data_IF_819647657372
#
_entry.id   IF_819647657372
#
_cell.length_a   1.000
_cell.length_b   1.000
_cell.length_c   1.000
_cell.angle_alpha   90.00
_cell.angle_beta   90.00
_cell.angle_gamma   90.00
#
_symmetry.space_group_name_H-M   'P 1'
#
loop_
_entity.id
_entity.type
_entity.pdbx_description
1 polymer ?
#
# COMPACT_ATOMS: atom_id res chain seq x y z
N UNK A 1 -0.92 -22.33 -6.30
CA UNK A 1 -2.32 -22.26 -6.26
C UNK A 1 -1.89 -20.51 -5.59
N UNK A 2 -2.73 -19.68 -6.51
CA UNK A 2 -3.00 -18.58 -6.49
C UNK A 2 -3.57 -17.76 -5.14
N UNK A 3 -2.79 -17.21 -3.98
CA UNK A 3 -3.27 -16.74 -2.80
C UNK A 3 -3.34 -15.24 -2.86
N UNK A 4 -4.84 -14.81 -2.59
CA UNK A 4 -5.04 -13.19 -2.50
C UNK A 4 -4.77 -12.84 -1.18
N UNK A 5 -4.54 -11.60 -1.43
CA UNK A 5 -4.23 -11.37 0.60
C UNK A 5 -4.62 -9.58 0.01
N UNK A 6 -5.33 -8.84 0.91
CA UNK A 6 -5.14 -7.71 1.24
C UNK A 6 -4.24 -6.62 2.55
N UNK A 7 -3.70 -5.81 1.97
CA UNK A 7 -2.79 -5.01 2.67
C UNK A 7 -3.22 -3.78 3.40
N UNK A 8 -3.72 -3.22 4.32
CA UNK A 8 -4.66 -2.78 4.75
C UNK A 8 -3.70 -1.76 5.83
N UNK A 9 -4.09 -0.34 5.84
CA UNK A 9 -3.41 0.52 6.70
C UNK A 9 -4.22 0.47 7.84
N UNK A 10 -3.99 0.03 8.94
CA UNK A 10 -4.45 0.33 10.37
C UNK A 10 -4.85 1.64 10.71
N UNK A 11 -4.21 2.70 10.08
CA UNK A 11 -4.18 4.05 10.80
C UNK A 11 -5.60 4.35 9.94
N UNK A 12 -6.33 4.28 8.91
CA UNK A 12 -7.26 4.45 8.35
C UNK A 12 -8.60 3.34 8.14
N UNK A 13 -8.30 2.15 8.97
CA UNK A 13 -9.58 1.68 9.30
C UNK A 13 -9.50 1.60 10.81
N UNK A 14 -10.29 2.59 11.35
CA UNK A 14 -10.97 1.63 13.08
C UNK A 14 -11.16 0.77 13.47
N UNK A 15 -10.15 0.03 14.83
CA UNK A 15 -10.39 -0.91 15.04
C UNK A 15 -10.60 -2.37 14.17
N UNK A 16 -9.32 -2.53 13.54
CA UNK A 16 -9.57 -3.29 12.05
C UNK A 16 -9.42 -4.48 12.20
N UNK A 17 -8.85 -4.80 13.79
CA UNK A 17 -8.91 -6.51 13.55
C UNK A 17 -10.69 -6.60 14.92
N UNK A 18 -11.31 -5.89 15.01
CA UNK A 18 -12.68 -6.72 15.53
C UNK A 18 -12.98 -6.36 14.02
N UNK A 19 -13.29 -5.62 12.94
CA UNK A 19 -13.68 -5.39 12.05
C UNK A 19 -13.15 -7.06 10.67
N UNK A 20 -11.67 -7.32 10.93
CA UNK A 20 -12.13 -8.45 10.29
C UNK A 20 -12.12 -9.48 10.79
N UNK A 21 -12.36 -9.76 12.16
CA UNK A 21 -13.18 -10.80 13.08
C UNK A 21 -14.62 -11.10 12.65
N UNK A 22 -15.19 -9.70 12.56
CA UNK A 22 -16.51 -9.92 12.21
C UNK A 22 -17.13 -10.16 10.75
N UNK A 23 -15.96 -9.81 10.02
CA UNK A 23 -16.26 -9.70 8.46
C UNK A 23 -16.11 -11.17 7.97
N UNK A 24 -15.00 -11.96 8.79
CA UNK A 24 -14.44 -13.27 8.34
C UNK A 24 -14.15 -14.10 8.71
N UNK A 25 -14.39 -14.17 10.38
CA UNK A 25 -13.06 -14.85 11.48
C UNK A 25 -12.42 -15.06 11.38
N UNK A 26 -11.38 -13.96 10.54
CA UNK A 26 -9.96 -13.91 10.74
C UNK A 26 -9.45 -13.62 12.05
N UNK A 27 -8.91 -15.08 12.24
CA UNK A 27 -7.62 -14.56 13.66
C UNK A 27 -6.34 -14.91 13.27
N UNK A 28 -6.44 -14.76 12.30
CA UNK A 28 -4.40 -14.69 11.64
C UNK A 28 -4.52 -13.31 10.88
N UNK A 29 -4.02 -12.00 11.48
CA UNK A 29 -3.37 -11.03 10.40
C UNK A 29 -2.48 -10.64 10.92
N UNK A 30 -1.08 -10.62 9.87
CA UNK A 30 0.06 -10.11 10.12
C UNK A 30 0.25 -8.62 9.88
N UNK A 31 0.26 -8.04 11.49
CA UNK A 31 0.66 -6.41 11.37
C UNK A 31 2.28 -6.72 10.97
N UNK A 32 2.80 -5.96 9.85
CA UNK A 32 4.27 -5.94 9.18
C UNK A 32 4.71 -5.18 10.31
N UNK A 33 4.45 -4.30 11.30
CA UNK A 33 5.62 -3.55 11.82
C UNK A 33 6.04 -4.70 13.46
N UNK A 34 5.19 -5.85 13.89
CA UNK A 34 5.56 -6.76 15.21
C UNK A 34 6.54 -6.76 15.42
N UNK A 35 6.87 -7.69 14.45
CA UNK A 35 8.06 -8.64 14.21
C UNK A 35 9.38 -7.78 14.11
N UNK A 36 9.24 -6.54 14.25
CA UNK A 36 10.77 -5.80 13.54
C UNK A 36 10.91 -4.72 14.80
N UNK A 37 11.84 -3.73 14.71
CA UNK A 37 12.44 -2.48 15.41
C UNK A 37 11.37 -1.75 16.09
N UNK A 38 10.00 -1.97 15.21
CA UNK A 38 8.92 -1.18 15.24
C UNK A 38 7.62 -1.74 16.00
N UNK A 39 8.03 -2.71 16.62
CA UNK A 39 7.15 -3.31 17.24
C UNK A 39 5.85 -2.27 18.14
N UNK A 40 6.39 -1.46 18.72
CA UNK A 40 5.60 -0.69 19.48
C UNK A 40 4.96 0.43 18.48
N UNK A 41 5.14 0.20 17.01
CA UNK A 41 3.92 1.02 16.34
C UNK A 41 3.03 0.33 15.37
N UNK A 42 2.99 -1.07 16.17
CA UNK A 42 2.52 -2.17 15.46
C UNK A 42 1.02 -1.82 15.15
N UNK A 43 0.78 -1.17 16.04
CA UNK A 43 -1.15 -1.05 15.57
C UNK A 43 -1.37 0.54 14.49
N UNK A 44 -0.04 1.41 14.20
CA UNK A 44 -0.50 1.99 12.71
C UNK A 44 0.62 1.57 11.51
N UNK A 45 0.98 0.06 11.54
CA UNK A 45 1.24 -0.13 11.05
C UNK A 45 0.26 -0.97 9.98
N UNK A 46 0.68 -1.17 8.65
CA UNK A 46 0.02 -1.78 7.54
C UNK A 46 -0.05 -3.67 7.98
N UNK A 47 -1.59 -4.01 8.43
CA UNK A 47 -2.02 -5.28 8.31
C UNK A 47 -1.89 -6.26 6.98
N UNK A 48 -1.27 -7.32 6.81
CA UNK A 48 -1.77 -8.39 5.61
C UNK A 48 -2.70 -9.22 6.14
N UNK A 49 -3.60 -9.65 5.46
CA UNK A 49 -4.93 -10.73 5.71
C UNK A 49 -4.73 -11.28 4.66
N UNK A 50 -4.97 -12.95 4.86
CA UNK A 50 -5.86 -13.59 3.22
C UNK A 50 -7.49 -12.92 3.29
N UNK A 51 -7.51 -13.02 1.88
CA UNK A 51 -9.18 -12.91 1.65
C UNK A 51 -9.20 -13.71 0.48
N UNK A 52 -10.59 -14.77 0.43
CA UNK A 52 -11.16 -15.13 -0.26
C UNK A 52 -11.57 -14.45 -1.28
N UNK A 53 -11.64 -14.15 -2.68
CA UNK A 53 -12.68 -13.70 -3.65
C UNK A 53 -13.87 -13.56 -3.30
N UNK A 54 -14.71 -12.88 -3.14
CA UNK A 54 -16.11 -12.67 -3.34
C UNK A 54 -16.70 -12.88 -1.85
N UNK A 55 -15.38 -13.09 -0.89
CA UNK A 55 -15.98 -12.82 0.34
C UNK A 55 -16.67 -11.87 1.32
N UNK A 56 -17.29 -11.68 2.08
CA UNK A 56 -17.87 -10.54 2.83
C UNK A 56 -16.67 -9.48 2.95
N UNK A 57 -15.39 -10.15 3.42
CA UNK A 57 -14.10 -8.85 3.30
C UNK A 57 -13.67 -8.30 2.40
N UNK A 58 -13.70 -9.21 0.86
CA UNK A 58 -13.47 -8.78 -0.28
C UNK A 58 -14.20 -7.47 -0.85
N UNK A 59 -15.66 -7.81 -0.65
CA UNK A 59 -16.91 -6.90 -0.91
C UNK A 59 -16.59 -5.43 -0.10
N UNK A 60 -16.14 -5.37 1.35
CA UNK A 60 -16.24 -4.43 2.03
C UNK A 60 -14.84 -3.69 1.84
N UNK A 61 -13.72 -4.54 1.14
CA UNK A 61 -12.58 -3.71 0.93
C UNK A 61 -12.80 -2.68 -0.51
N UNK A 62 -13.64 -3.66 -2.01
CA UNK A 62 -13.58 -3.07 -3.00
C UNK A 62 -14.83 -1.77 -2.82
N UNK A 63 -16.05 -1.68 -1.89
CA UNK A 63 -16.44 -0.63 -1.77
C UNK A 63 -16.21 0.23 -0.61
N UNK A 64 -15.52 0.40 0.20
CA UNK A 64 -14.97 0.77 1.03
C UNK A 64 -13.57 1.52 1.83
N UNK A 65 -12.39 0.59 1.24
CA UNK A 65 -11.59 0.80 1.65
C UNK A 65 -10.42 0.76 0.58
N UNK A 66 -10.60 0.28 -0.90
CA UNK A 66 -10.09 -0.45 -1.80
C UNK A 66 -9.33 1.70 -2.27
N UNK A 67 -9.68 2.57 -2.51
CA UNK A 67 -9.93 3.43 -2.69
C UNK A 67 -8.45 4.76 -1.71
N UNK A 68 -8.47 4.02 -0.72
CA UNK A 68 -7.65 4.75 0.44
C UNK A 68 -7.13 4.05 1.18
N UNK A 69 -7.42 2.86 1.66
CA UNK A 69 -6.93 2.29 2.95
C UNK A 69 -6.38 0.75 3.35
N UNK A 70 -5.73 0.67 1.33
CA UNK A 70 -5.34 -0.56 1.53
C UNK A 70 -5.04 -0.90 -0.33
N UNK A 71 -4.77 -2.35 -0.31
CA UNK A 71 -3.75 -2.98 -1.34
C UNK A 71 -4.14 -4.22 -1.43
N UNK A 72 -4.85 -4.70 -2.49
CA UNK A 72 -5.33 -6.28 -2.88
C UNK A 72 -3.86 -6.66 -4.07
N UNK A 73 -3.07 -8.23 -3.23
CA UNK A 73 -2.44 -8.79 -3.90
C UNK A 73 -2.32 -10.01 -4.45
N UNK A 74 -2.30 -10.46 -5.16
CA UNK A 74 -2.59 -11.52 -5.48
C UNK A 74 -0.59 -12.59 -6.18
N UNK A 75 -0.76 -13.93 -5.15
CA UNK A 75 0.65 -14.46 -4.76
C UNK A 75 0.60 -16.00 -5.08
N UNK A 76 1.57 -16.61 -5.48
CA UNK A 76 1.59 -18.33 -5.86
C UNK A 76 3.07 -18.33 -4.44
N UNK A 77 3.62 -17.76 -4.10
CA UNK A 77 4.16 -18.22 -3.00
C UNK A 77 3.66 -18.22 -1.96
N UNK A 78 4.44 -18.76 -0.86
CA UNK A 78 4.16 -19.04 0.62
C UNK A 78 3.93 -17.89 0.98
N UNK A 79 3.32 -17.61 2.37
CA UNK A 79 2.99 -16.21 2.80
C UNK A 79 3.88 -15.34 3.75
N UNK A 80 5.16 -17.05 4.41
CA UNK A 80 6.25 -16.08 4.92
C UNK A 80 7.00 -15.38 3.96
N UNK A 81 6.84 -15.90 2.78
CA UNK A 81 8.32 -15.16 1.77
C UNK A 81 7.52 -13.61 1.18
N UNK A 82 6.27 -13.69 1.13
CA UNK A 82 5.11 -12.05 0.82
C UNK A 82 5.29 -11.47 2.37
N UNK A 83 5.33 -12.26 3.28
CA UNK A 83 5.52 -11.29 4.54
C UNK A 83 7.12 -10.63 5.04
N UNK A 84 7.64 -11.84 4.58
CA UNK A 84 9.40 -11.27 4.14
C UNK A 84 9.68 -10.14 2.93
N UNK A 85 9.49 -10.07 2.32
CA UNK A 85 9.20 -9.23 1.03
C UNK A 85 8.40 -7.73 1.48
N UNK A 86 7.25 -7.76 1.78
CA UNK A 86 6.63 -6.74 2.19
C UNK A 86 7.30 -5.80 3.79
N UNK A 87 7.54 -6.77 4.36
CA UNK A 87 8.73 -6.26 5.64
C UNK A 87 10.16 -5.07 5.53
N UNK A 88 10.52 -5.99 4.31
CA UNK A 88 11.87 -4.96 3.32
C UNK A 88 11.38 -4.27 2.78
N UNK A 89 10.47 -3.76 2.92
CA UNK A 89 10.27 -2.46 2.00
C UNK A 89 9.02 -1.47 3.17
N UNK A 90 9.38 -1.55 4.28
CA UNK A 90 8.91 -0.63 5.24
C UNK A 90 9.36 0.68 5.27
N UNK A 91 11.34 0.58 5.02
CA UNK A 91 12.03 1.80 4.54
C UNK A 91 12.10 1.91 4.01
N UNK A 92 12.72 3.07 3.33
CA UNK A 92 13.76 3.19 2.22
C UNK A 92 14.96 4.14 2.17
N UNK A 93 16.21 4.10 1.70
CA UNK A 93 17.31 4.95 2.02
C UNK A 93 16.81 6.01 0.78
N UNK A 94 16.72 7.42 1.65
CA UNK A 94 16.93 8.55 0.83
C UNK A 94 18.12 8.58 0.25
N UNK A 95 18.99 10.06 -0.70
CA UNK A 95 19.75 10.87 -0.81
C UNK A 95 20.30 11.55 0.95
N UNK A 96 21.80 11.40 0.72
CA UNK A 96 22.46 11.40 2.38
C UNK A 96 22.23 10.65 3.44
N UNK A 97 21.93 9.02 3.20
CA UNK A 97 21.72 8.63 4.12
C UNK A 97 20.27 8.52 4.86
N UNK A 98 19.67 9.32 4.64
CA UNK A 98 18.59 9.09 5.71
C UNK A 98 17.34 8.29 5.09
N UNK A 99 16.97 7.15 6.62
CA UNK A 99 16.11 6.30 6.14
C UNK A 99 14.35 6.94 6.55
N UNK A 100 13.96 6.67 5.52
CA UNK A 100 12.75 7.05 6.35
C UNK A 100 11.70 5.48 5.75
N UNK A 101 10.24 6.13 6.45
CA UNK A 101 9.34 5.08 6.46
C UNK A 101 8.50 5.09 5.19
N UNK A 102 8.22 4.12 4.60
CA UNK A 102 7.47 4.33 3.07
C UNK A 102 6.16 3.37 3.21
N UNK A 103 5.26 4.36 2.73
CA UNK A 103 3.63 3.98 2.21
C UNK A 103 3.48 3.23 1.28
N UNK A 104 4.24 2.07 1.32
CA UNK A 104 4.16 1.66 -0.59
C UNK A 104 3.06 0.66 -0.68
N UNK A 105 2.11 0.58 0.52
CA UNK A 105 0.82 0.26 0.91
C UNK A 105 -0.41 1.28 1.11
N UNK A 106 -0.06 2.29 0.55
CA UNK A 106 -1.04 3.26 0.20
C UNK A 106 -1.02 3.40 -1.70
N UNK A 107 -2.78 3.29 -2.24
CA UNK A 107 -3.21 2.63 -3.41
C UNK A 107 -2.34 4.06 -4.34
N UNK A 108 -2.21 5.32 -4.00
CA UNK A 108 -1.67 6.68 -4.31
C UNK A 108 -0.59 6.50 -4.92
N UNK A 109 0.41 5.93 -3.85
CA UNK A 109 1.90 5.68 -3.51
C UNK A 109 2.25 4.65 -4.52
N UNK A 110 1.37 3.33 -4.14
CA UNK A 110 1.44 2.39 -5.13
C UNK A 110 1.80 2.35 -6.59
N UNK A 111 0.38 3.15 -6.80
CA UNK A 111 0.17 3.53 -8.87
C UNK A 111 1.32 3.97 -9.58
N UNK A 112 1.61 5.15 -8.38
CA UNK A 112 3.04 6.34 -8.64
C UNK A 112 3.94 5.55 -8.89
N UNK A 113 4.17 4.75 -7.89
CA UNK A 113 5.89 4.25 -7.75
C UNK A 113 6.20 2.86 -8.69
N UNK A 114 5.15 1.60 -8.98
CA UNK A 114 5.32 0.97 -9.61
C UNK A 114 4.91 1.37 -11.46
N UNK A 115 4.41 2.21 -11.66
CA UNK A 115 3.19 2.17 -13.06
C UNK A 115 4.09 2.71 -13.86
N UNK A 116 5.04 3.19 -13.87
CA UNK A 116 5.49 3.85 -14.99
C UNK A 116 7.25 3.28 -15.01
N UNK A 117 7.61 1.93 -13.94
CA UNK A 117 9.18 1.24 -14.26
C UNK A 117 9.23 0.43 -15.45
N UNK A 118 10.90 0.31 -15.84
CA UNK A 118 11.11 -0.76 -16.35
C UNK A 118 10.38 -2.08 -16.12
N UNK A 119 9.89 -3.49 -16.63
CA UNK A 119 9.48 -4.31 -15.89
C UNK A 119 10.98 -5.23 -15.11
N UNK A 120 12.11 -5.11 -15.38
CA UNK A 120 12.99 -5.82 -14.16
C UNK A 120 12.88 -5.08 -13.25
N UNK A 121 12.93 -4.09 -13.20
CA UNK A 121 12.52 -2.80 -11.76
C UNK A 121 11.43 -3.19 -11.00
N UNK A 122 10.17 -3.04 -11.52
CA UNK A 122 9.14 -3.20 -11.09
C UNK A 122 9.12 -5.26 -10.52
N UNK A 123 9.79 -6.14 -11.37
CA UNK A 123 9.65 -7.54 -11.14
C UNK A 123 10.56 -7.61 -9.53
N UNK A 124 11.34 -6.74 -9.47
CA UNK A 124 12.38 -6.83 -8.48
C UNK A 124 11.55 -6.28 -6.85
N UNK A 125 10.70 -5.14 -6.90
CA UNK A 125 9.90 -4.18 -6.30
C UNK A 125 8.48 -5.20 -5.71
N UNK A 126 8.38 -5.60 -6.65
CA UNK A 126 6.78 -6.63 -6.40
C UNK A 126 7.68 -7.66 -5.70
N UNK A 127 8.52 -8.39 -5.88
CA UNK A 127 9.28 -9.56 -5.25
C UNK A 127 8.22 -10.65 -5.86
N UNK A 128 7.52 -11.74 -4.47
CA UNK A 128 6.59 -12.71 -4.69
C UNK A 128 5.21 -12.53 -5.14
N UNK A 129 4.97 -10.95 -4.68
CA UNK A 129 3.67 -10.93 -5.54
C UNK A 129 3.55 -10.80 -7.09
N UNK A 130 2.75 -10.84 -7.37
CA UNK A 130 2.35 -11.04 -8.50
C UNK A 130 1.79 -10.37 -9.62
N UNK A 131 0.35 -9.85 -8.76
CA UNK A 131 -0.70 -9.36 -9.04
C UNK A 131 -0.97 -7.88 -8.05
N UNK A 132 -1.04 -6.99 -8.28
CA UNK A 132 -1.49 -5.51 -7.08
C UNK A 132 -2.73 -4.79 -8.17
N UNK A 133 -3.70 -4.69 -7.85
CA UNK A 133 -5.12 -4.54 -8.10
C UNK A 133 -5.07 -3.17 -6.81
N UNK A 134 -5.40 -2.03 -8.11
CA UNK A 134 -5.42 -0.78 -7.15
C UNK A 134 -7.19 -0.19 -7.86
N UNK A 135 -7.44 1.03 -7.26
CA UNK A 135 -8.90 1.46 -7.73
C UNK A 135 -9.10 1.85 -9.02
N UNK A 136 -10.14 1.85 -9.67
CA UNK A 136 -10.19 2.30 -10.84
C UNK A 136 -9.75 1.42 -11.90
N UNK A 137 -10.04 -0.12 -11.68
CA UNK A 137 -9.62 -0.94 -12.37
C UNK A 137 -8.07 -1.09 -12.26
N UNK A 138 -7.05 -0.53 -12.48
CA UNK A 138 -5.97 -0.66 -12.34
C UNK A 138 -4.94 -1.80 -11.64
N UNK A 139 -4.25 -2.67 -12.92
CA UNK A 139 -3.87 -4.13 -12.25
C UNK A 139 -2.40 -3.75 -12.79
N UNK A 140 -1.24 -3.79 -11.87
CA UNK A 140 0.33 -4.12 -12.13
C UNK A 140 0.52 -5.16 -12.31
N UNK A 141 1.05 -5.77 -12.83
CA UNK A 141 1.45 -7.13 -12.91
C UNK A 141 3.00 -7.47 -13.07
N UNK A 142 3.61 -8.13 -12.88
CA UNK A 142 4.62 -9.27 -12.72
C UNK A 142 4.94 -9.76 -14.30
N UNK A 143 5.84 -9.62 -15.08
CA UNK A 143 6.35 -10.18 -16.54
C UNK A 143 6.34 -11.33 -16.75
N UNK A 144 7.43 -11.40 -15.34
CA UNK A 144 8.22 -12.90 -15.47
C UNK A 144 7.85 -13.82 -13.46
N UNK A 145 6.94 -14.47 -13.64
CA UNK A 145 6.76 -15.30 -12.23
C UNK A 145 7.49 -15.82 -11.52
N UNK A 146 8.64 -16.20 -12.52
CA UNK A 146 9.67 -17.65 -12.23
C UNK A 146 10.93 -17.10 -11.36
N UNK A 147 11.47 -15.33 -10.87
CA UNK A 147 12.20 -14.79 -10.64
C UNK A 147 12.10 -15.34 -8.92
N UNK A 148 13.27 -15.82 -9.09
CA UNK A 148 13.53 -16.04 -7.42
C UNK A 148 13.34 -14.55 -6.70
N UNK A 149 12.72 -14.89 -5.57
CA UNK A 149 12.74 -13.96 -4.16
C UNK A 149 14.10 -13.60 -3.44
N UNK A 150 14.50 -12.46 -3.96
CA UNK A 150 15.60 -11.62 -3.96
C UNK A 150 15.37 -11.78 -1.86
N UNK A 151 16.63 -12.55 -1.30
CA UNK A 151 16.80 -12.29 0.27
C UNK A 151 17.30 -10.70 0.45
N UNK A 152 16.83 -10.49 1.28
CA UNK A 152 17.61 -9.04 1.80
C UNK A 152 18.30 -9.35 2.87
N UNK A 153 19.54 -9.44 2.61
CA UNK A 153 20.29 -9.24 3.60
C UNK A 153 20.86 -8.09 4.87
N UNK A 154 20.24 -7.11 4.02
CA UNK A 154 20.41 -5.30 4.90
C UNK A 154 19.10 -4.88 4.65
N UNK A 155 18.13 -4.62 5.51
CA UNK A 155 17.37 -3.48 5.54
C UNK A 155 17.66 -1.80 5.64
N UNK A 156 17.37 -0.70 5.19
CA UNK A 156 17.03 -1.17 4.11
C UNK A 156 17.43 -0.99 2.54
N UNK A 157 17.25 -2.23 1.49
CA UNK A 157 18.09 -1.90 0.39
C UNK A 157 17.43 -1.62 -0.63
N UNK A 158 15.90 -0.77 -0.44
CA UNK A 158 15.58 0.04 -1.46
C UNK A 158 16.11 1.27 -1.33
N UNK A 159 16.38 1.89 -2.11
CA UNK A 159 16.76 3.55 -2.48
C UNK A 159 15.80 4.49 -3.44
N UNK A 160 15.08 5.14 -2.77
CA UNK A 160 14.41 6.10 -3.79
C UNK A 160 15.57 7.32 -4.15
N UNK A 161 15.66 7.55 -5.44
CA UNK A 161 16.00 8.51 -6.34
C UNK A 161 15.59 9.71 -5.70
N UNK A 162 15.90 11.06 -5.77
CA UNK A 162 16.07 12.32 -5.35
C UNK A 162 14.45 12.55 -6.48
N UNK A 163 14.26 11.93 -7.64
CA UNK A 163 13.60 12.39 -9.00
C UNK A 163 12.41 11.89 -8.48
N UNK A 164 12.26 10.56 -7.86
CA UNK A 164 11.18 9.51 -7.67
C UNK A 164 10.45 9.99 -6.28
N UNK A 165 11.27 10.71 -5.57
CA UNK A 165 11.25 11.38 -4.01
C UNK A 165 10.21 12.97 -4.84
N UNK A 166 10.61 13.29 -5.66
CA UNK A 166 9.88 14.79 -6.06
C UNK A 166 8.35 13.78 -6.56
N UNK A 167 9.11 13.09 -7.26
CA UNK A 167 7.19 12.78 -8.02
C UNK A 167 6.62 12.23 -6.98
N UNK A 168 6.77 11.60 -6.22
CA UNK A 168 5.66 10.91 -5.09
C UNK A 168 5.60 12.06 -4.64
N UNK A 169 5.78 13.38 -4.02
CA UNK A 169 5.72 14.67 -3.36
C UNK A 169 4.71 15.17 -3.66
N UNK A 170 5.04 15.39 -5.32
CA UNK A 170 4.24 16.49 -6.02
C UNK A 170 2.79 15.42 -6.22
N UNK A 171 2.52 14.22 -6.34
CA UNK A 171 1.47 13.89 -6.59
C UNK A 171 0.97 13.56 -5.23
N UNK A 172 1.56 13.80 -4.46
CA UNK A 172 1.02 13.66 -2.72
C UNK A 172 0.04 15.08 -2.53
N UNK A 173 0.94 16.07 -2.93
CA UNK A 173 0.18 17.75 -2.55
C UNK A 173 -0.75 17.62 -3.46
N UNK A 174 -0.53 17.06 -4.58
CA UNK A 174 -2.17 17.40 -5.55
C UNK A 174 -3.00 16.74 -5.31
N UNK A 175 -3.03 15.46 -4.58
CA UNK A 175 -4.29 15.27 -3.97
C UNK A 175 -4.56 15.94 -2.64
N UNK A 176 -3.69 15.94 -2.11
CA UNK A 176 -4.25 16.62 -0.82
C UNK A 176 -4.94 18.39 -0.86
N UNK A 177 -4.27 19.01 -1.76
CA UNK A 177 -5.18 20.27 -2.66
C UNK A 177 -6.39 19.74 -2.92
N UNK A 178 -6.36 18.90 -4.13
CA UNK A 178 -7.80 18.25 -4.58
C UNK A 178 -9.14 18.03 -3.58
N UNK A 179 -8.19 17.55 -2.64
CA UNK A 179 -9.08 17.16 -1.19
C UNK A 179 -9.75 17.99 -0.60
N UNK A 180 -8.92 18.90 -0.03
CA UNK A 180 -9.07 20.24 -0.06
C UNK A 180 -10.29 21.12 -0.22
N UNK A 181 -10.49 21.17 -1.75
CA UNK A 181 -10.92 21.85 -2.39
C UNK A 181 -12.59 21.22 -2.31
N UNK A 182 -12.53 19.42 -2.41
CA UNK A 182 -13.77 19.36 -2.61
C UNK A 182 -14.02 19.36 -0.95
N UNK A 183 -13.63 19.34 0.11
CA UNK A 183 -13.89 19.46 1.69
C UNK A 183 -14.82 20.81 1.72
N UNK A 184 -13.73 22.11 1.16
CA UNK A 184 -13.81 23.66 0.94
C UNK A 184 -15.26 23.78 -0.08
N UNK A 185 -15.56 23.05 -1.19
CA UNK A 185 -17.03 22.88 -1.85
C UNK A 185 -17.90 22.27 -0.95
N UNK A 186 -17.80 21.21 -0.18
CA UNK A 186 -19.13 20.60 0.37
C UNK A 186 -19.49 21.19 1.83
N UNK A 187 -18.80 21.83 2.40
CA UNK A 187 -19.11 22.44 3.39
C UNK A 187 -18.87 23.59 3.45
N UNK A 188 -18.31 24.71 2.53
CA UNK A 188 -18.31 25.88 2.72
C UNK A 188 -18.61 26.72 1.34
N UNK A 189 -19.49 25.65 0.59
CA UNK A 189 -20.03 26.23 -0.62
C UNK A 189 -20.14 27.87 -0.50
N UNK A 190 -20.82 28.45 0.28
CA UNK A 190 -21.49 29.94 0.64
C UNK A 190 -20.66 30.82 0.99
N UNK A 191 -18.90 30.67 1.25
CA UNK A 191 -18.07 30.98 1.94
C UNK A 191 -16.80 31.80 0.29
N UNK A 192 -16.75 30.51 -0.29
CA UNK A 192 -16.43 30.33 -1.69
C UNK A 192 -17.42 30.74 -2.99
N UNK A 193 -17.92 31.31 -2.68
CA UNK A 193 -19.02 31.86 -3.99
C UNK A 193 -18.46 33.23 -3.84
N UNK A 194 -17.25 33.60 -5.01
CA UNK A 194 -16.63 35.07 -4.61
C UNK A 194 -14.92 35.56 -4.75
N UNK A 195 -14.54 33.68 -4.06
CA UNK A 195 -12.97 33.33 -4.83
C UNK A 195 -12.97 33.32 -6.17
N UNK A 196 -12.05 33.61 -6.94
CA UNK A 196 -11.51 32.84 -7.94
C UNK A 196 -10.49 32.00 -7.34
N UNK A 197 -11.06 30.95 -7.93
CA UNK A 197 -9.93 29.64 -7.33
C UNK A 197 -9.23 29.14 -8.79
N UNK A 198 -7.97 29.60 -8.69
CA UNK A 198 -6.94 29.12 -9.62
C UNK A 198 -7.36 27.53 -10.12
#
# INVERSE_FOLDING_TARGET
>A
MTRAYLLLDSHLIPNIFARLFELANITVAHSLYLTTRYAEMASFGPVLVSVEPGSALANTFIEQWQGRAGIWLESDADEALVLEHLRSLIHVRLAGDVTAFFRFYDPCITRLWLADLADVERNLLMGPVRVIRLPGGVVIQQNNPHQPCARYATTPWLTLSAQTLEHLCQARREHFTQRLVEHGQRYFAACLQGLDVP
#
